data_IF_028919565845
#
_entry.id   IF_028919565845
#
_cell.length_a   1.000
_cell.length_b   1.000
_cell.length_c   1.000
_cell.angle_alpha   90.00
_cell.angle_beta   90.00
_cell.angle_gamma   90.00
#
_symmetry.space_group_name_H-M   'P 1'
#
loop_
_entity.id
_entity.type
_entity.pdbx_description
1 polymer ?
#
# COMPACT_ATOMS: atom_id res chain seq x y z
N UNK A 1 55.71 2.46 34.33
CA UNK A 1 54.80 2.97 34.70
C UNK A 1 53.72 4.10 34.04
N UNK A 2 54.72 4.56 33.17
CA UNK A 2 53.60 5.61 32.24
C UNK A 2 52.69 4.83 31.02
N UNK A 3 52.89 3.90 30.75
CA UNK A 3 52.61 2.96 29.79
C UNK A 3 51.04 2.33 29.96
N UNK A 4 51.04 1.86 31.19
CA UNK A 4 49.97 1.07 31.75
C UNK A 4 48.57 2.30 32.10
N UNK A 5 48.90 3.42 32.58
CA UNK A 5 47.35 4.67 32.31
C UNK A 5 47.42 5.26 31.57
N UNK A 6 48.43 5.20 30.21
CA UNK A 6 47.37 5.40 28.73
C UNK A 6 46.27 4.13 28.50
N UNK A 7 47.00 2.89 28.62
CA UNK A 7 45.84 1.81 27.84
C UNK A 7 44.67 1.86 28.79
N UNK A 8 44.42 2.25 29.90
CA UNK A 8 43.55 2.13 30.83
C UNK A 8 42.72 3.01 30.17
N UNK A 9 42.81 4.55 30.29
CA UNK A 9 42.38 5.38 29.53
C UNK A 9 41.78 5.49 28.43
N UNK A 10 42.33 4.64 27.22
CA UNK A 10 42.30 4.42 26.04
C UNK A 10 41.04 3.21 26.18
N UNK A 11 41.05 2.39 27.03
CA UNK A 11 40.10 1.36 27.29
C UNK A 11 38.37 1.95 28.08
N UNK A 12 38.73 2.59 28.89
CA UNK A 12 37.47 3.28 29.28
C UNK A 12 36.91 4.26 28.16
N UNK A 13 37.57 4.92 27.90
CA UNK A 13 36.86 5.93 26.42
C UNK A 13 36.18 5.16 25.10
N UNK A 14 37.33 3.70 24.80
CA UNK A 14 36.24 3.16 24.05
C UNK A 14 34.83 2.21 24.44
N UNK A 15 34.81 1.72 25.73
CA UNK A 15 34.08 1.51 26.49
C UNK A 15 32.72 2.29 27.00
N UNK A 16 32.98 3.93 27.00
CA UNK A 16 31.89 4.90 26.88
C UNK A 16 31.68 5.08 26.09
N UNK A 17 32.19 4.96 24.86
CA UNK A 17 31.48 5.31 23.50
C UNK A 17 30.86 4.39 22.97
N UNK A 18 31.27 2.89 23.86
CA UNK A 18 30.29 1.94 23.04
C UNK A 18 28.81 1.83 23.92
N UNK A 19 29.08 2.29 24.87
CA UNK A 19 27.58 2.41 25.66
C UNK A 19 26.87 3.32 25.10
N UNK A 20 27.25 4.82 24.83
CA UNK A 20 26.36 5.55 24.33
C UNK A 20 26.17 5.55 22.76
N UNK A 21 26.59 4.52 22.04
CA UNK A 21 26.16 4.20 20.47
C UNK A 21 25.04 3.15 21.15
N UNK A 22 25.25 2.40 22.08
CA UNK A 22 23.96 1.35 22.55
C UNK A 22 22.80 2.29 23.36
N UNK A 23 23.05 3.13 24.35
CA UNK A 23 22.01 4.13 24.35
C UNK A 23 21.44 5.11 23.35
N UNK A 24 22.26 5.06 21.98
CA UNK A 24 21.63 6.19 20.88
C UNK A 24 21.07 5.44 19.91
N UNK A 25 20.95 3.93 20.24
CA UNK A 25 20.45 2.90 19.21
C UNK A 25 18.88 2.94 19.84
N UNK A 26 18.86 2.74 21.29
CA UNK A 26 17.68 2.65 22.03
C UNK A 26 16.65 3.86 22.00
N UNK A 27 17.12 5.12 22.00
CA UNK A 27 17.02 6.56 21.55
C UNK A 27 16.31 6.54 20.24
N UNK A 28 16.70 6.12 19.10
CA UNK A 28 16.34 5.60 17.89
C UNK A 28 15.57 4.72 17.39
N UNK A 29 15.60 3.73 18.41
CA UNK A 29 13.87 2.33 18.66
C UNK A 29 13.24 2.94 18.71
N UNK A 30 12.81 4.12 19.99
CA UNK A 30 11.83 4.81 20.79
C UNK A 30 11.28 6.19 19.64
N UNK A 31 12.60 6.59 19.08
CA UNK A 31 11.87 7.74 18.25
C UNK A 31 11.03 6.72 16.69
N UNK A 32 11.32 5.84 16.63
CA UNK A 32 10.41 5.24 15.65
C UNK A 32 9.25 4.59 15.87
N UNK A 33 9.14 4.03 17.22
CA UNK A 33 7.91 3.55 17.72
C UNK A 33 7.14 5.17 18.08
N UNK A 34 7.47 6.12 18.40
CA UNK A 34 6.46 7.46 18.57
C UNK A 34 6.18 8.00 17.38
N UNK A 35 7.07 7.89 16.20
CA UNK A 35 6.20 8.58 14.86
C UNK A 35 4.87 7.07 14.68
N UNK A 36 3.95 7.27 15.56
CA UNK A 36 3.02 6.36 15.37
C UNK A 36 1.72 7.20 14.26
N UNK A 37 2.25 6.58 13.17
CA UNK A 37 1.38 7.07 11.96
C UNK A 37 -0.01 6.52 12.51
N UNK A 38 -0.66 7.17 12.93
CA UNK A 38 -2.16 7.27 13.21
C UNK A 38 -2.93 6.39 12.12
N UNK A 39 -2.91 4.70 12.50
CA UNK A 39 -3.69 4.20 12.23
C UNK A 39 -5.18 4.35 12.04
N UNK A 40 -6.18 5.28 11.91
CA UNK A 40 -7.11 5.69 12.08
C UNK A 40 -7.18 6.56 10.45
N UNK A 41 -8.64 6.08 10.08
CA UNK A 41 -8.94 6.87 8.98
C UNK A 41 -9.12 8.37 9.38
N UNK A 42 -9.02 9.00 8.19
CA UNK A 42 -9.77 10.28 8.30
C UNK A 42 -10.74 10.14 9.18
N UNK A 43 -11.06 11.84 9.87
CA UNK A 43 -12.26 11.82 10.82
C UNK A 43 -13.24 12.16 9.38
N UNK A 44 -12.85 12.54 8.44
CA UNK A 44 -14.63 13.18 8.08
C UNK A 44 -14.84 11.47 7.14
N UNK A 45 -14.19 10.99 7.10
CA UNK A 45 -14.86 9.68 6.64
C UNK A 45 -15.23 8.90 7.00
N UNK A 46 -14.69 8.68 8.51
CA UNK A 46 -15.27 8.14 9.61
C UNK A 46 -16.93 8.67 10.25
N UNK A 47 -16.56 9.77 9.84
CA UNK A 47 -18.27 10.37 10.39
C UNK A 47 -19.13 10.13 9.33
N UNK A 48 -18.75 10.17 7.60
CA UNK A 48 -19.46 9.77 6.31
C UNK A 48 -20.26 8.12 6.87
N UNK A 49 -19.10 7.59 7.23
CA UNK A 49 -19.52 5.96 7.46
C UNK A 49 -20.82 5.83 8.62
N UNK A 50 -20.43 6.72 9.58
CA UNK A 50 -21.51 6.83 10.59
C UNK A 50 -23.08 7.20 10.32
N UNK A 51 -22.67 7.96 9.27
CA UNK A 51 -23.90 8.92 8.84
C UNK A 51 -24.76 7.31 7.93
N UNK A 52 -24.31 7.21 7.06
CA UNK A 52 -24.49 5.84 5.83
C UNK A 52 -24.74 4.72 7.34
N UNK A 53 -24.31 4.26 8.17
CA UNK A 53 -24.60 3.54 9.15
C UNK A 53 -26.17 3.78 9.69
N UNK A 54 -26.23 4.98 10.20
CA UNK A 54 -27.76 5.78 10.94
C UNK A 54 -28.79 6.04 9.49
N UNK A 55 -28.03 5.82 8.46
CA UNK A 55 -29.11 6.42 7.23
C UNK A 55 -30.02 5.09 6.87
N UNK A 56 -31.76 4.95 6.90
CA UNK A 56 -32.60 4.32 6.39
C UNK A 56 -32.40 3.94 4.90
N UNK A 57 -32.25 2.66 4.52
CA UNK A 57 -31.52 1.35 3.50
C UNK A 57 -32.09 2.24 2.07
N UNK A 58 -33.75 2.42 1.90
CA UNK A 58 -34.40 3.68 1.44
C UNK A 58 -33.46 4.80 0.60
N UNK A 59 -33.61 5.41 1.63
CA UNK A 59 -32.70 6.80 1.70
C UNK A 59 -31.46 7.03 1.11
N UNK A 60 -30.85 5.97 1.84
CA UNK A 60 -28.90 5.98 1.29
C UNK A 60 -29.62 5.35 0.02
N UNK A 61 -30.07 4.45 -0.47
CA UNK A 61 -30.11 3.96 -2.45
C UNK A 61 -30.22 5.66 -2.76
N UNK A 62 -31.19 6.44 -2.61
CA UNK A 62 -31.70 7.38 -3.16
C UNK A 62 -30.64 8.50 -3.28
N UNK A 63 -29.91 8.47 -2.10
CA UNK A 63 -28.99 10.04 -1.81
C UNK A 63 -27.79 9.48 -2.75
N UNK A 64 -27.56 7.77 -3.39
CA UNK A 64 -26.25 7.24 -4.02
C UNK A 64 -26.79 6.99 -5.84
N UNK A 65 -28.00 7.78 -5.80
CA UNK A 65 -28.29 7.45 -7.13
C UNK A 65 -28.75 6.13 -7.29
N UNK A 66 -28.80 5.36 -6.64
CA UNK A 66 -29.67 3.48 -7.02
C UNK A 66 -30.57 3.46 -6.49
N UNK A 67 -31.20 2.31 -6.94
CA UNK A 67 -32.34 1.75 -6.53
C UNK A 67 -32.33 0.36 -6.10
N UNK A 68 -33.52 -0.14 -5.47
CA UNK A 68 -33.56 -1.46 -5.17
C UNK A 68 -32.95 -2.61 -6.17
N UNK A 69 -33.35 -2.46 -7.27
CA UNK A 69 -32.63 -3.05 -8.44
C UNK A 69 -31.34 -2.96 -8.73
N UNK A 70 -30.55 -1.94 -8.30
CA UNK A 70 -29.01 -1.40 -8.20
C UNK A 70 -29.12 -0.63 -9.61
N UNK A 71 -28.05 -0.01 -9.62
CA UNK A 71 -27.45 0.28 -10.99
C UNK A 71 -27.25 -0.40 -12.60
N UNK A 72 -27.97 0.72 -13.59
CA UNK A 72 -27.27 -0.03 -14.89
C UNK A 72 -26.33 0.23 -15.26
N UNK A 73 -26.24 -0.41 -15.98
CA UNK A 73 -24.43 -0.21 -16.96
C UNK A 73 -23.85 1.13 -17.05
N UNK A 74 -25.06 1.99 -17.74
CA UNK A 74 -24.61 3.08 -17.96
C UNK A 74 -24.54 4.27 -16.67
N UNK A 75 -25.49 3.85 -15.91
CA UNK A 75 -25.08 4.55 -14.91
C UNK A 75 -23.72 4.34 -14.05
N UNK A 76 -23.41 3.17 -13.73
CA UNK A 76 -22.37 2.47 -13.02
C UNK A 76 -21.02 2.76 -13.98
N UNK A 77 -21.08 2.95 -15.08
CA UNK A 77 -19.77 3.84 -16.18
C UNK A 77 -19.59 5.00 -16.17
N UNK A 78 -21.18 6.12 -16.17
CA UNK A 78 -20.62 7.86 -15.22
C UNK A 78 -20.41 7.87 -14.35
N UNK A 79 -20.55 7.13 -12.85
CA UNK A 79 -20.50 7.43 -11.60
C UNK A 79 -18.64 7.12 -11.81
N UNK A 80 -17.94 5.61 -12.60
CA UNK A 80 -16.71 4.94 -12.23
C UNK A 80 -16.10 6.68 -12.97
N UNK A 81 -16.28 6.99 -13.84
CA UNK A 81 -15.37 8.22 -14.60
C UNK A 81 -15.76 9.53 -13.64
N UNK A 82 -16.51 9.30 -12.82
CA UNK A 82 -16.32 10.27 -11.29
C UNK A 82 -15.31 10.21 -10.45
N UNK A 83 -15.90 8.74 -9.76
CA UNK A 83 -15.03 8.27 -8.68
C UNK A 83 -13.14 7.67 -9.33
N UNK A 84 -13.60 6.91 -10.34
CA UNK A 84 -12.58 6.18 -10.66
C UNK A 84 -12.56 4.80 -10.32
N UNK A 85 -11.38 3.72 -10.87
CA UNK A 85 -11.42 2.41 -10.47
C UNK A 85 -11.69 2.01 -9.21
N UNK A 86 -12.17 1.23 -8.72
CA UNK A 86 -12.14 0.46 -7.21
C UNK A 86 -10.61 -0.99 -7.31
N UNK A 87 -9.87 0.29 -7.48
CA UNK A 87 -8.64 0.12 -7.20
C UNK A 87 -7.79 0.73 -5.71
N UNK A 88 -6.85 0.47 -4.75
CA UNK A 88 -6.26 0.93 -4.27
C UNK A 88 -4.92 1.22 -5.09
N UNK A 89 -4.64 2.64 -4.88
CA UNK A 89 -3.22 3.05 -5.50
C UNK A 89 -2.05 2.39 -4.65
N UNK A 90 -1.43 1.65 -5.76
CA UNK A 90 0.01 1.13 -5.81
C UNK A 90 0.36 2.41 -5.94
N UNK A 91 1.99 2.42 -5.60
CA UNK A 91 3.18 3.70 -6.08
C UNK A 91 2.97 3.26 -7.46
N UNK A 92 3.08 4.40 -8.45
CA UNK A 92 2.78 4.85 -9.60
C UNK A 92 4.13 4.22 -9.90
N UNK A 93 4.31 3.46 -10.92
CA UNK A 93 5.52 3.13 -11.71
C UNK A 93 6.00 4.32 -11.72
N UNK A 94 7.61 4.56 -11.39
CA UNK A 94 8.72 5.44 -11.93
C UNK A 94 8.57 5.54 -13.51
N UNK A 95 9.05 6.88 -14.08
CA UNK A 95 9.18 6.96 -15.30
C UNK A 95 10.11 6.68 -15.56
N UNK A 96 10.29 5.78 -16.83
CA UNK A 96 11.23 5.15 -17.42
C UNK A 96 12.83 5.65 -17.13
N UNK A 97 12.72 6.81 -17.28
CA UNK A 97 14.58 8.05 -17.29
C UNK A 97 14.90 7.76 -15.73
N UNK A 98 13.30 8.02 -14.83
CA UNK A 98 14.00 8.02 -13.55
C UNK A 98 14.09 6.58 -13.16
N UNK A 99 13.96 5.29 -13.61
CA UNK A 99 14.12 3.88 -13.25
C UNK A 99 15.28 4.11 -13.68
N UNK A 100 15.56 4.32 -14.85
CA UNK A 100 17.50 4.79 -15.57
C UNK A 100 18.14 5.40 -14.39
N UNK A 101 18.01 6.39 -14.10
CA UNK A 101 18.97 7.75 -13.14
C UNK A 101 19.01 6.52 -11.77
N UNK A 102 18.16 5.88 -10.87
CA UNK A 102 18.11 4.94 -9.91
C UNK A 102 19.09 4.08 -10.44
N UNK A 103 18.95 3.36 -11.06
CA UNK A 103 19.95 2.14 -11.64
C UNK A 103 21.30 2.69 -12.24
N UNK A 104 21.60 3.75 -12.21
CA UNK A 104 22.97 4.61 -12.11
C UNK A 104 23.61 4.90 -11.14
N UNK A 105 22.14 5.16 -9.74
CA UNK A 105 22.91 6.25 -9.00
C UNK A 105 23.52 5.07 -8.15
N UNK A 106 23.52 3.55 -8.44
CA UNK A 106 24.22 2.51 -7.36
C UNK A 106 25.91 2.79 -6.95
N UNK A 107 25.93 3.04 -6.50
CA UNK A 107 27.47 3.49 -5.26
C UNK A 107 28.69 2.22 -6.20
N UNK A 108 28.73 1.71 -6.64
CA UNK A 108 29.57 1.28 -7.75
C UNK A 108 29.52 1.40 -9.16
N UNK A 109 28.20 1.99 -9.48
CA UNK A 109 28.39 2.60 -11.16
C UNK A 109 29.00 3.70 -10.61
N UNK A 110 29.08 4.86 -9.36
CA UNK A 110 29.60 6.07 -9.36
C UNK A 110 31.03 6.11 -9.17
N UNK A 111 31.96 4.81 -8.54
CA UNK A 111 32.90 4.70 -8.56
C UNK A 111 33.59 4.25 -9.68
N UNK A 112 32.97 3.96 -10.34
CA UNK A 112 33.77 3.30 -12.24
C UNK A 112 33.36 4.16 -12.68
N UNK A 113 32.22 5.42 -12.75
CA UNK A 113 32.08 6.97 -13.42
C UNK A 113 33.04 7.25 -13.55
N UNK A 114 34.11 7.79 -11.61
CA UNK A 114 34.63 8.47 -11.44
C UNK A 114 36.24 7.91 -11.73
N UNK A 115 36.14 6.80 -11.61
CA UNK A 115 37.46 5.93 -11.98
C UNK A 115 37.70 6.37 -13.67
N UNK A 116 36.73 6.14 -14.68
CA UNK A 116 36.57 6.42 -16.28
C UNK A 116 37.02 7.86 -16.07
N UNK A 117 37.15 8.91 -15.01
CA UNK A 117 36.80 10.32 -15.17
C UNK A 117 38.45 10.59 -15.04
N UNK A 118 38.91 9.91 -14.17
CA UNK A 118 40.84 10.30 -13.58
C UNK A 118 41.34 9.45 -14.89
N UNK A 119 40.89 8.20 -15.55
CA UNK A 119 41.28 7.66 -16.23
C UNK A 119 41.48 8.60 -17.62
N UNK A 120 40.56 9.32 -17.90
CA UNK A 120 40.50 10.04 -18.90
C UNK A 120 41.41 11.65 -18.80
N UNK A 121 41.69 11.83 -17.52
CA UNK A 121 42.15 12.87 -17.28
C UNK A 121 43.67 12.58 -17.20
N UNK A 122 44.06 11.12 -17.21
CA UNK A 122 45.56 11.06 -17.24
C UNK A 122 45.81 10.55 -18.62
N UNK A 123 45.17 10.23 -19.32
CA UNK A 123 45.27 10.61 -20.75
C UNK A 123 45.21 9.08 -21.43
N UNK A 124 44.79 8.14 -20.27
CA UNK A 124 44.58 6.64 -20.57
C UNK A 124 43.00 6.40 -21.36
N UNK A 125 43.22 6.94 -22.15
CA UNK A 125 41.72 6.81 -23.29
C UNK A 125 41.07 5.20 -23.33
N UNK A 126 41.89 4.46 -23.78
CA UNK A 126 41.83 2.88 -23.37
C UNK A 126 41.24 2.71 -22.37
N UNK A 127 41.87 2.84 -20.77
CA UNK A 127 40.84 2.20 -19.98
C UNK A 127 40.30 2.95 -19.60
N UNK A 128 39.59 4.30 -20.04
CA UNK A 128 38.57 5.47 -19.83
C UNK A 128 37.25 4.93 -20.51
N UNK A 129 37.63 4.83 -21.44
CA UNK A 129 36.78 3.93 -22.87
C UNK A 129 36.37 2.44 -22.27
N UNK A 130 36.93 1.48 -21.98
CA UNK A 130 36.68 0.27 -21.33
C UNK A 130 35.92 0.14 -19.56
N UNK A 131 35.88 1.04 -19.14
CA UNK A 131 35.23 1.43 -18.08
C UNK A 131 34.02 1.59 -17.84
N UNK A 132 33.74 2.77 -18.78
CA UNK A 132 32.71 3.49 -19.59
C UNK A 132 31.73 2.75 -19.90
N UNK A 133 32.11 1.19 -21.02
CA UNK A 133 31.48 0.57 -21.70
C UNK A 133 31.07 -0.28 -20.52
N UNK A 134 31.88 -0.95 -19.55
CA UNK A 134 31.24 -1.77 -18.84
C UNK A 134 30.29 -1.11 -17.40
N UNK A 135 30.52 0.75 -17.61
CA UNK A 135 29.22 1.14 -16.70
C UNK A 135 28.09 1.37 -17.39
N UNK A 136 28.11 1.68 -19.15
CA UNK A 136 26.84 1.52 -19.74
C UNK A 136 26.22 0.41 -19.76
N UNK A 137 27.04 -0.90 -19.93
CA UNK A 137 26.33 -2.46 -20.30
C UNK A 137 25.93 -2.53 -18.84
N UNK A 138 26.50 -3.05 -17.77
CA UNK A 138 25.80 -2.76 -16.27
C UNK A 138 24.86 -1.93 -15.82
N UNK A 139 24.40 -0.51 -16.53
CA UNK A 139 23.31 -0.31 -16.49
C UNK A 139 22.37 -0.31 -16.70
N UNK A 140 22.31 -0.31 -18.23
CA UNK A 140 21.35 -1.47 -19.50
C UNK A 140 20.59 -2.52 -18.79
N UNK A 141 21.48 -3.58 -18.30
CA UNK A 141 21.61 -4.79 -17.81
C UNK A 141 20.40 -5.33 -16.54
N UNK A 142 21.01 -4.10 -15.79
CA UNK A 142 20.57 -4.28 -14.75
C UNK A 142 19.41 -3.47 -14.93
N UNK A 143 18.82 -2.38 -15.97
CA UNK A 143 17.81 -1.91 -15.78
C UNK A 143 16.77 -2.63 -16.67
N UNK A 144 17.29 -3.83 -17.64
CA UNK A 144 16.32 -4.57 -18.41
C UNK A 144 15.74 -5.81 -17.86
N UNK A 145 16.95 -6.28 -16.69
CA UNK A 145 16.26 -7.22 -15.67
C UNK A 145 15.27 -6.74 -14.50
N UNK A 146 15.72 -5.66 -13.87
CA UNK A 146 14.48 -4.89 -13.48
C UNK A 146 13.06 -4.72 -14.35
N UNK A 147 12.75 -4.57 -15.12
CA UNK A 147 12.04 -3.81 -16.16
C UNK A 147 11.21 -5.55 -16.34
N UNK A 148 11.75 -6.68 -16.53
CA UNK A 148 11.73 -7.62 -16.90
C UNK A 148 11.04 -8.73 -15.42
N UNK A 149 11.47 -8.24 -14.37
CA UNK A 149 11.18 -8.89 -13.25
C UNK A 149 9.61 -8.12 -12.98
N UNK A 150 9.86 -7.23 -12.92
CA UNK A 150 8.13 -6.11 -12.31
C UNK A 150 7.36 -6.71 -13.42
N UNK A 151 7.53 -6.57 -15.29
CA UNK A 151 6.47 -7.41 -16.02
C UNK A 151 6.40 -9.18 -15.51
N UNK A 152 7.07 -9.57 -15.38
CA UNK A 152 6.71 -11.13 -15.32
C UNK A 152 5.66 -11.03 -13.58
N UNK A 153 5.78 -9.78 -12.72
CA UNK A 153 4.97 -9.99 -11.52
C UNK A 153 3.65 -9.34 -11.43
N UNK A 154 3.81 -8.03 -12.74
CA UNK A 154 2.20 -7.85 -13.05
C UNK A 154 1.68 -8.45 -13.65
N UNK A 155 2.24 -9.72 -14.70
CA UNK A 155 1.65 -10.38 -15.47
C UNK A 155 0.99 -11.94 -14.33
N UNK A 156 1.83 -12.04 -13.10
CA UNK A 156 0.99 -12.78 -12.28
C UNK A 156 -0.11 -12.40 -11.35
N UNK A 157 -0.06 -11.16 -11.37
CA UNK A 157 -1.30 -10.23 -10.71
C UNK A 157 -2.08 -10.12 -11.52
N UNK A 158 -2.22 -9.97 -12.80
CA UNK A 158 -3.09 -9.80 -13.95
C UNK A 158 -3.98 -11.17 -14.05
N UNK A 159 -3.33 -12.07 -13.65
CA UNK A 159 -4.13 -13.64 -13.83
C UNK A 159 -5.12 -14.08 -12.67
N UNK A 160 -4.62 -13.61 -11.72
CA UNK A 160 -5.61 -13.11 -10.43
C UNK A 160 -6.77 -12.12 -10.83
N UNK A 161 -7.89 -12.16 -11.59
CA UNK A 161 -9.31 -11.72 -11.54
C UNK A 161 -9.95 -12.04 -10.21
N UNK A 162 -10.44 -11.02 -9.51
CA UNK A 162 -11.24 -11.62 -8.17
C UNK A 162 -12.66 -10.57 -8.74
N UNK A 163 -13.80 -11.33 -8.89
CA UNK A 163 -14.89 -11.10 -9.22
C UNK A 163 -15.99 -10.81 -7.67
N UNK A 164 -16.87 -9.62 -8.08
CA UNK A 164 -17.78 -9.89 -7.01
C UNK A 164 -18.86 -9.89 -7.95
N UNK A 165 -20.37 -10.64 -6.81
CA UNK A 165 -21.29 -10.69 -7.35
C UNK A 165 -22.23 -9.37 -7.50
N UNK A 166 -22.57 -8.82 -8.80
CA UNK A 166 -23.75 -7.40 -8.31
C UNK A 166 -25.30 -8.10 -8.59
N UNK A 167 -26.24 -7.08 -7.97
CA UNK A 167 -27.18 -6.79 -8.56
C UNK A 167 -27.59 -5.43 -9.58
N UNK A 168 -27.54 -6.10 -10.86
CA UNK A 168 -27.71 -4.95 -12.00
C UNK A 168 -29.21 -5.30 -13.12
N UNK A 169 -29.93 -4.33 -13.14
CA UNK A 169 -31.13 -4.86 -13.92
C UNK A 169 -30.48 -5.04 -15.72
N UNK A 170 -30.75 -5.89 -16.20
CA UNK A 170 -30.21 -6.66 -17.33
C UNK A 170 -30.32 -5.20 -18.18
N UNK A 171 -31.17 -4.13 -19.21
CA UNK A 171 -30.80 -3.39 -19.69
C UNK A 171 -31.85 -2.21 -19.91
N UNK A 172 -32.40 -2.10 -18.72
CA UNK A 172 -33.69 -0.35 -18.66
C UNK A 172 -33.69 -0.11 -16.91
N UNK A 173 -34.02 0.92 -16.61
CA UNK A 173 -34.31 1.01 -15.39
C UNK A 173 -35.56 0.64 -14.93
N UNK A 174 -36.05 -0.15 -13.99
CA UNK A 174 -37.23 -0.66 -14.22
C UNK A 174 -37.61 -2.23 -14.03
N UNK A 175 -36.31 -2.64 -15.17
CA UNK A 175 -36.58 -4.40 -15.00
C UNK A 175 -36.10 -5.33 -13.72
N UNK A 176 -35.60 -6.39 -13.77
CA UNK A 176 -35.67 -7.37 -12.49
C UNK A 176 -34.04 -7.47 -12.51
N UNK A 177 -33.93 -7.31 -11.32
CA UNK A 177 -32.31 -7.26 -10.71
C UNK A 177 -31.91 -8.38 -10.97
N UNK A 178 -31.02 -8.67 -11.64
CA UNK A 178 -30.01 -9.92 -11.96
C UNK A 178 -28.84 -10.24 -11.50
N UNK A 179 -28.78 -11.66 -10.50
CA UNK A 179 -26.89 -11.25 -10.20
C UNK A 179 -26.22 -11.95 -11.35
N UNK A 180 -24.91 -10.86 -11.13
CA UNK A 180 -24.04 -10.89 -12.33
C UNK A 180 -22.63 -11.01 -11.38
N UNK A 181 -21.77 -11.63 -12.27
CA UNK A 181 -19.90 -11.25 -12.19
C UNK A 181 -19.82 -10.28 -12.83
N UNK A 182 -19.18 -9.06 -11.63
CA UNK A 182 -18.07 -8.10 -12.69
C UNK A 182 -17.06 -8.31 -11.77
N UNK A 183 -16.11 -7.93 -12.55
CA UNK A 183 -14.68 -7.63 -11.76
C UNK A 183 -14.81 -6.71 -11.27
N UNK A 184 -13.57 -6.68 -9.74
CA UNK A 184 -13.97 -5.74 -8.40
C UNK A 184 -13.42 -4.32 -8.64
N UNK A 185 -12.81 -4.03 -9.44
CA UNK A 185 -12.33 -3.09 -10.72
C UNK A 185 -13.35 -2.03 -10.92
N UNK A 186 -14.53 -2.76 -11.69
CA UNK A 186 -15.75 -2.04 -11.88
C UNK A 186 -16.80 -1.49 -11.04
N UNK A 187 -16.28 -1.70 -9.50
CA UNK A 187 -17.69 -2.02 -8.98
C UNK A 187 -17.24 -0.07 -8.69
N UNK A 188 -18.30 0.38 -8.15
CA UNK A 188 -18.87 1.75 -7.99
C UNK A 188 -19.94 2.06 -6.34
N UNK A 189 -19.78 2.95 -6.43
CA UNK A 189 -20.47 4.10 -5.41
C UNK A 189 -21.72 3.84 -5.45
N UNK A 190 -22.83 2.73 -5.01
CA UNK A 190 -24.24 2.69 -5.31
C UNK A 190 -24.30 1.45 -5.76
N UNK A 191 -23.79 0.89 -5.97
CA UNK A 191 -24.12 -1.24 -6.52
C UNK A 191 -24.29 -1.56 -5.10
N UNK A 192 -25.05 -2.64 -5.87
CA UNK A 192 -25.44 -3.81 -4.88
C UNK A 192 -24.84 -4.67 -5.07
N UNK A 193 -24.59 -5.36 -4.01
CA UNK A 193 -23.41 -7.13 -3.98
C UNK A 193 -23.81 -7.68 -3.27
N UNK A 194 -24.06 -8.78 -3.68
CA UNK A 194 -24.23 -9.80 -2.89
C UNK A 194 -23.06 -10.45 -2.45
N UNK A 195 -23.36 -10.78 -1.19
CA UNK A 195 -21.69 -11.54 -0.26
C UNK A 195 -22.34 -12.95 0.04
N UNK A 196 -21.84 -13.58 0.18
CA UNK A 196 -21.50 -15.12 0.48
C UNK A 196 -20.77 -15.61 1.47
N UNK A 197 -20.80 -16.58 2.27
CA UNK A 197 -19.72 -17.46 2.91
C UNK A 197 -18.53 -17.71 1.74
N UNK A 198 -17.62 -17.49 2.09
CA UNK A 198 -15.87 -17.40 1.48
C UNK A 198 -15.48 -16.04 0.34
N UNK A 199 -16.46 -15.43 0.56
CA UNK A 199 -16.25 -14.34 -0.54
C UNK A 199 -14.92 -13.20 0.25
N UNK A 200 -14.42 -12.41 -0.71
CA UNK A 200 -14.02 -11.40 0.56
C UNK A 200 -14.29 -9.84 -0.28
N UNK A 201 -15.32 -9.17 0.71
CA UNK A 201 -15.89 -8.06 0.29
C UNK A 201 -15.01 -7.15 -0.22
N UNK A 202 -15.63 -6.54 -1.17
CA UNK A 202 -14.49 -5.99 -2.43
C UNK A 202 -14.96 -4.09 -2.16
N UNK A 203 -15.71 -4.10 -1.40
CA UNK A 203 -15.64 -2.31 -1.57
C UNK A 203 -16.15 -2.46 0.26
N UNK A 204 -16.44 -0.72 0.63
CA UNK A 204 -16.86 -0.43 1.96
C UNK A 204 -18.60 -0.77 1.40
N UNK A 205 -19.53 -1.25 2.18
CA UNK A 205 -20.61 -1.42 2.02
C UNK A 205 -21.35 -1.20 3.03
N UNK A 206 -22.50 -0.74 3.12
CA UNK A 206 -23.82 -0.93 4.13
C UNK A 206 -24.80 -2.08 3.66
N UNK A 207 -24.53 -3.30 4.75
CA UNK A 207 -25.49 -4.14 4.75
C UNK A 207 -26.94 -3.66 4.73
N UNK A 208 -27.75 -3.88 3.72
CA UNK A 208 -29.13 -4.03 3.46
C UNK A 208 -29.93 -5.06 3.60
N UNK A 209 -29.38 -6.45 3.68
CA UNK A 209 -30.76 -7.46 4.48
C UNK A 209 -28.91 -8.26 4.52
N UNK A 210 -29.32 -9.37 5.22
CA UNK A 210 -28.65 -10.06 6.63
C UNK A 210 -29.61 -11.62 6.59
N UNK A 211 -28.50 -12.96 6.38
CA UNK A 211 -28.87 -13.82 7.15
C UNK A 211 -28.16 -14.95 8.11
N UNK A 212 -27.76 -14.87 8.99
CA UNK A 212 -26.45 -14.91 9.79
C UNK A 212 -24.92 -15.02 9.63
N UNK A 213 -25.02 -13.62 9.24
CA UNK A 213 -23.59 -12.95 8.21
C UNK A 213 -22.54 -12.71 9.87
N UNK A 214 -21.29 -13.33 9.28
CA UNK A 214 -20.55 -13.59 10.00
C UNK A 214 -19.09 -13.21 8.96
N UNK A 215 -18.54 -12.28 9.50
CA UNK A 215 -17.74 -11.11 8.70
C UNK A 215 -15.94 -11.31 9.69
N UNK A 216 -14.92 -11.79 8.84
CA UNK A 216 -13.83 -11.77 9.65
C UNK A 216 -13.21 -10.31 9.55
N UNK A 217 -12.67 -9.23 10.49
CA UNK A 217 -11.94 -8.19 10.75
C UNK A 217 -10.63 -8.46 10.99
N UNK A 218 -9.81 -9.83 10.84
CA UNK A 218 -9.11 -9.89 11.35
C UNK A 218 -7.36 -9.41 10.65
N UNK A 219 -7.56 -9.03 9.21
CA UNK A 219 -6.66 -8.44 8.68
C UNK A 219 -6.67 -6.53 8.72
N UNK A 220 -7.47 -6.26 9.54
CA UNK A 220 -7.62 -4.65 9.91
C UNK A 220 -7.17 -4.14 11.59
N UNK A 221 -7.91 -5.42 12.07
CA UNK A 221 -8.49 -5.25 13.89
C UNK A 221 -7.10 -6.37 14.44
N UNK A 222 -6.62 -7.34 13.77
CA UNK A 222 -6.00 -8.01 14.33
C UNK A 222 -6.64 -9.04 15.15
N UNK A 223 -7.61 -8.75 14.83
CA UNK A 223 -8.19 -10.28 16.20
C UNK A 223 -9.37 -10.87 15.50
N UNK A 224 -9.13 -12.38 15.62
CA UNK A 224 -9.40 -13.25 14.74
C UNK A 224 -10.90 -14.11 15.11
N UNK A 225 -11.49 -13.65 15.81
CA UNK A 225 -13.26 -13.96 16.19
C UNK A 225 -13.86 -13.51 14.68
N UNK A 226 -14.44 -13.76 14.17
CA UNK A 226 -15.72 -13.33 13.23
C UNK A 226 -17.10 -12.75 14.36
N UNK A 227 -16.77 -11.45 13.41
CA UNK A 227 -18.02 -10.44 14.13
C UNK A 227 -19.38 -10.99 12.99
N UNK A 228 -20.53 -10.57 13.94
CA UNK A 228 -22.25 -10.34 13.34
C UNK A 228 -22.09 -9.52 12.76
N UNK A 229 -22.65 -9.67 11.55
CA UNK A 229 -22.96 -8.08 10.88
C UNK A 229 -24.66 -8.07 10.40
N UNK A 230 -25.56 -7.35 10.80
CA UNK A 230 -27.05 -7.38 10.92
C UNK A 230 -27.66 -6.33 9.65
N UNK A 231 -28.41 -5.94 9.42
CA UNK A 231 -29.22 -4.76 8.51
C UNK A 231 -29.60 -3.74 9.24
N UNK A 232 -29.75 -3.91 10.55
CA UNK A 232 -30.75 -3.41 11.53
C UNK A 232 -29.79 -1.99 11.49
N UNK A 233 -30.41 -0.71 11.87
CA UNK A 233 -29.82 0.68 12.17
C UNK A 233 -29.19 0.34 13.58
N UNK A 234 -27.41 0.52 13.41
CA UNK A 234 -26.93 0.78 14.22
C UNK A 234 -27.02 1.09 15.44
N UNK A 235 -26.24 1.01 16.67
CA UNK A 235 -26.85 1.27 17.67
C UNK A 235 -25.85 2.91 17.75
N UNK A 236 -25.86 3.59 18.78
CA UNK A 236 -25.54 5.13 19.08
C UNK A 236 -24.15 5.11 18.36
N UNK A 237 -23.92 6.58 18.06
CA UNK A 237 -22.52 6.36 16.78
C UNK A 237 -21.30 5.76 17.85
N UNK A 238 -20.65 4.87 16.94
CA UNK A 238 -19.32 4.34 18.06
C UNK A 238 -18.36 4.42 17.73
N UNK A 239 -17.34 4.89 18.59
CA UNK A 239 -16.12 5.56 18.40
C UNK A 239 -15.18 5.53 17.14
N UNK A 240 -15.69 4.22 17.07
CA UNK A 240 -15.01 3.33 15.53
C UNK A 240 -15.97 3.09 14.55
N UNK A 241 -15.72 2.94 13.46
CA UNK A 241 -17.24 2.75 12.35
C UNK A 241 -16.45 1.48 12.08
N UNK A 242 -15.63 0.49 12.18
CA UNK A 242 -15.37 -0.99 12.35
C UNK A 242 -16.39 -1.89 13.47
N UNK A 243 -16.88 -1.36 14.47
CA UNK A 243 -17.83 -1.85 15.23
C UNK A 243 -19.12 -1.50 15.51
N UNK A 244 -19.40 -1.02 14.07
CA UNK A 244 -20.39 -0.89 13.57
C UNK A 244 -21.09 -2.07 13.05
N UNK A 245 -22.32 -2.80 13.19
CA UNK A 245 -23.09 -3.40 12.78
C UNK A 245 -23.10 -3.98 11.63
N UNK A 246 -23.64 -2.83 11.10
CA UNK A 246 -24.34 -2.86 9.56
C UNK A 246 -23.41 -2.35 8.48
N UNK A 247 -22.08 -2.23 8.38
CA UNK A 247 -21.06 -1.80 7.59
C UNK A 247 -19.80 -2.87 7.56
N UNK A 248 -19.64 -3.48 6.36
CA UNK A 248 -18.88 -4.12 6.10
C UNK A 248 -17.67 -3.40 5.17
N UNK A 249 -16.52 -4.10 5.09
CA UNK A 249 -15.30 -3.25 5.03
C UNK A 249 -14.46 -3.78 3.59
N UNK A 250 -13.56 -3.03 2.79
CA UNK A 250 -13.30 -3.80 1.69
C UNK A 250 -11.70 -4.48 2.34
N UNK A 251 -11.38 -5.76 2.24
CA UNK A 251 -10.55 -6.86 2.33
C UNK A 251 -10.70 -7.48 3.49
N UNK A 252 -11.87 -7.38 4.12
CA UNK A 252 -12.33 -8.61 5.32
C UNK A 252 -13.29 -9.90 4.34
N UNK A 253 -13.42 -10.44 5.05
CA UNK A 253 -13.98 -11.85 4.53
C UNK A 253 -15.20 -12.26 5.36
N UNK A 254 -16.25 -12.47 4.20
CA UNK A 254 -17.20 -13.79 4.67
C UNK A 254 -17.05 -14.89 5.12
N UNK A 255 -17.72 -15.55 6.73
CA UNK A 255 -17.13 -16.61 7.33
C UNK A 255 -18.15 -17.52 7.05
N UNK A 256 -19.28 -16.91 7.17
CA UNK A 256 -20.65 -17.43 6.92
C UNK A 256 -21.82 -16.95 6.88
N UNK A 257 -22.96 -17.40 6.30
CA UNK A 257 -23.91 -16.13 5.68
C UNK A 257 -23.94 -15.55 4.47
N UNK A 258 -25.44 -14.51 4.10
CA UNK A 258 -24.97 -13.79 3.32
C UNK A 258 -25.80 -13.54 3.35
N UNK A 259 -25.90 -11.77 2.40
CA UNK A 259 -26.14 -10.57 2.77
C UNK A 259 -26.30 -9.73 1.13
N UNK A 260 -27.62 -9.04 0.89
CA UNK A 260 -26.78 -7.91 -0.10
C UNK A 260 -26.65 -6.74 0.97
N UNK A 261 -25.79 -5.87 0.33
CA UNK A 261 -25.37 -4.60 0.55
C UNK A 261 -25.51 -3.43 -0.78
N UNK A 262 -25.15 -2.34 -0.04
CA UNK A 262 -24.83 -1.33 -1.00
C UNK A 262 -23.13 -0.80 -0.59
N UNK A 263 -22.34 -0.40 -2.13
CA UNK A 263 -21.36 -0.06 -1.97
C UNK A 263 -21.36 1.09 -1.47
N UNK A 264 -20.45 2.16 -0.61
CA UNK A 264 -20.37 2.94 -0.73
C UNK A 264 -19.15 4.12 -0.80
N UNK A 265 -17.71 3.54 -0.30
CA UNK A 265 -17.00 3.59 -0.74
C UNK A 265 -15.96 2.63 -1.88
N UNK A 266 -14.64 3.13 -2.22
CA UNK A 266 -14.25 2.31 -3.52
C UNK A 266 -13.07 2.69 -3.66
N UNK A 267 -11.62 2.05 -3.63
CA UNK A 267 -10.53 2.28 -3.99
C UNK A 267 -9.68 3.02 -2.97
N UNK A 268 -8.90 3.87 -3.14
CA UNK A 268 -8.63 5.13 -2.49
C UNK A 268 -9.34 5.89 -1.28
N UNK A 269 -10.64 5.80 -1.99
CA UNK A 269 -11.84 6.47 -0.85
C UNK A 269 -12.41 5.15 0.45
N UNK A 270 -11.69 4.53 0.23
CA UNK A 270 -12.50 3.37 1.24
C UNK A 270 -11.75 3.21 2.69
N UNK A 271 -12.14 2.76 3.72
CA UNK A 271 -11.52 2.47 4.89
C UNK A 271 -10.13 2.02 4.90
N UNK A 272 -10.03 0.51 3.90
CA UNK A 272 -8.80 0.07 3.72
C UNK A 272 -8.10 1.39 3.21
N UNK A 273 -8.22 1.91 1.54
CA UNK A 273 -7.60 2.44 0.71
C UNK A 273 -6.92 3.81 1.20
N UNK A 274 -7.94 4.25 2.58
CA UNK A 274 -7.33 5.23 3.42
C UNK A 274 -6.16 5.24 4.21
N UNK A 275 -6.16 3.99 4.64
CA UNK A 275 -5.65 3.49 5.46
C UNK A 275 -3.67 3.29 5.08
N UNK A 276 -3.84 2.41 3.58
CA UNK A 276 -2.76 2.18 2.71
C UNK A 276 -2.31 2.75 2.04
N UNK A 277 -2.72 3.95 2.00
CA UNK A 277 -2.15 5.50 0.84
C UNK A 277 -1.42 6.36 2.65
N UNK A 278 -1.56 6.09 3.75
CA UNK A 278 -1.06 7.24 4.82
C UNK A 278 0.64 6.00 4.92
N UNK A 279 0.27 4.76 5.02
CA UNK A 279 1.74 3.42 5.12
C UNK A 279 2.55 3.83 3.68
N UNK A 280 1.90 4.05 2.75
CA UNK A 280 2.83 4.32 1.38
C UNK A 280 2.89 5.73 1.18
N UNK A 281 2.85 6.87 1.83
CA UNK A 281 3.42 8.14 2.46
C UNK A 281 4.78 7.91 3.25
N UNK A 282 4.46 7.28 3.99
CA UNK A 282 5.68 7.03 5.01
C UNK A 282 6.70 6.73 4.13
N UNK A 283 7.90 7.50 4.18
CA UNK A 283 9.18 6.49 3.30
C UNK A 283 9.41 5.84 4.05
N UNK A 284 10.06 4.83 3.35
CA UNK A 284 10.28 3.28 4.04
C UNK A 284 12.08 3.90 4.17
N UNK A 285 12.55 3.45 5.61
CA UNK A 285 13.69 3.78 5.83
C UNK A 285 14.35 2.38 5.04
N UNK A 286 15.61 3.30 5.00
CA UNK A 286 16.51 2.00 4.19
C UNK A 286 16.89 1.17 4.87
N UNK A 287 16.45 -0.09 4.29
CA UNK A 287 16.96 -1.37 5.19
C UNK A 287 18.24 -1.42 5.46
N UNK A 288 18.24 -1.83 6.56
CA UNK A 288 19.88 -1.85 7.45
C UNK A 288 21.17 -2.38 6.53
N UNK A 289 20.50 -3.50 5.85
CA UNK A 289 21.64 -4.17 4.54
C UNK A 289 21.93 -2.60 3.41
N UNK A 290 20.97 -1.84 3.27
CA UNK A 290 21.37 -0.78 1.86
C UNK A 290 22.30 0.41 2.62
N UNK A 291 21.94 0.86 4.34
CA UNK A 291 22.65 1.46 5.15
C UNK A 291 24.13 1.25 5.43
N UNK A 292 24.25 -0.41 5.26
CA UNK A 292 25.59 -0.73 5.31
C UNK A 292 26.09 -0.90 4.00
N UNK A 293 25.78 -0.73 3.05
CA UNK A 293 26.49 -0.89 1.96
C UNK A 293 26.92 0.47 1.27
N UNK A 294 25.87 1.00 1.77
CA UNK A 294 26.46 2.70 1.35
C UNK A 294 27.59 2.87 2.12
N UNK A 295 27.64 3.02 3.68
CA UNK A 295 28.73 2.88 4.41
C UNK A 295 30.08 2.34 3.94
N UNK A 296 29.98 0.95 3.44
CA UNK A 296 31.35 0.61 2.77
C UNK A 296 31.82 1.09 1.58
N UNK A 297 30.73 1.67 0.70
CA UNK A 297 30.94 2.38 -0.94
C UNK A 297 31.58 3.57 -0.31
N UNK A 298 30.96 4.56 0.41
CA UNK A 298 31.67 5.97 0.87
C UNK A 298 33.14 5.65 1.57
N UNK A 299 33.41 4.76 2.25
CA UNK A 299 34.30 4.21 2.65
C UNK A 299 35.58 3.84 1.54
N UNK A 300 35.00 3.11 0.37
CA UNK A 300 35.66 2.84 -0.41
C UNK A 300 35.96 4.39 -1.15
N UNK A 301 34.82 5.07 -1.38
CA UNK A 301 35.19 6.52 -1.99
C UNK A 301 36.29 7.00 -1.12
N UNK A 302 36.37 7.54 -0.19
CA UNK A 302 37.41 8.17 0.47
C UNK A 302 38.49 7.56 0.82
N UNK A 303 38.88 6.20 0.69
CA UNK A 303 39.84 5.65 0.80
C UNK A 303 40.85 5.72 -0.90
N UNK A 304 39.66 5.56 -1.74
CA UNK A 304 40.07 6.18 -3.22
C UNK A 304 40.89 7.22 -3.47
N UNK A 305 39.98 8.66 -2.77
CA UNK A 305 40.44 10.25 -2.25
C UNK A 305 41.98 10.46 -2.30
N UNK A 306 42.39 9.40 -1.21
CA UNK A 306 42.93 9.42 -0.32
C UNK A 306 44.68 8.92 -0.72
N UNK A 307 44.27 7.88 -1.55
CA UNK A 307 45.81 6.68 -2.35
C UNK A 307 45.93 7.64 -3.85
N UNK A 308 44.72 8.35 -3.92
CA UNK A 308 44.99 9.08 -5.61
C UNK A 308 45.61 10.53 -5.20
#
# INVERSE_FOLDING_TARGET
MRSMLFRDIFAGFVRTRRILRHYRRLALLETLTRTGVSREPPESLTQALNAAAHSDGAALLTQLGSSAAGLTKTQADAVRERVGPNEVEHEKPLPWWLHLWHSFRNPFNLLLTLLAGISFLTHDTKGALLISTMVVLSTLLRFWQERKSNQAADALKAMVSNTATVLRPAQAAGAEARRMEVAIKLLVPGDLVWLSAGDMIPADCRVLTAKDLFVSQAAMTGESMPVEKSAGLGPAPAGNALDLDNLVFMGTNVVSGSAAAVVLYTGNNSYFGALASRVIATDRAPTAFYAGVNKVSWLLIRFMFVMA
#
